data_IF_718481679756
#
_entry.id   IF_718481679756
#
_cell.length_a   1.000
_cell.length_b   1.000
_cell.length_c   1.000
_cell.angle_alpha   90.00
_cell.angle_beta   90.00
_cell.angle_gamma   90.00
#
_symmetry.space_group_name_H-M   'P 1'
#
loop_
_entity.id
_entity.type
_entity.pdbx_description
1 polymer ?
#
# COMPACT_ATOMS: atom_id res chain seq x y z
N UNK A 1 -50.10 -19.65 -1.45
CA UNK A 1 -48.60 -19.38 -0.51
C UNK A 1 -47.72 -19.88 -1.23
N UNK A 2 -47.37 -21.14 -1.39
CA UNK A 2 -46.21 -21.55 -2.15
C UNK A 2 -45.11 -21.04 -3.05
N UNK A 3 -46.24 -20.61 -3.81
CA UNK A 3 -45.42 -20.09 -5.12
C UNK A 3 -44.92 -18.57 -4.90
N UNK A 4 -45.42 -17.43 -3.68
CA UNK A 4 -44.86 -16.16 -3.29
C UNK A 4 -43.86 -16.56 -2.68
N UNK A 5 -43.79 -17.67 -1.84
CA UNK A 5 -42.50 -17.89 -0.67
C UNK A 5 -41.52 -19.20 -1.74
N UNK A 6 -41.52 -18.92 -2.75
CA UNK A 6 -40.57 -19.62 -4.00
C UNK A 6 -39.96 -18.63 -4.75
N UNK A 7 -40.89 -17.58 -5.14
CA UNK A 7 -40.42 -16.63 -5.44
C UNK A 7 -39.57 -15.56 -4.66
N UNK A 8 -40.22 -15.51 -3.30
CA UNK A 8 -39.26 -14.14 -2.63
C UNK A 8 -38.10 -15.39 -2.12
N UNK A 9 -37.66 -16.71 -2.05
CA UNK A 9 -36.44 -17.51 -1.68
C UNK A 9 -35.74 -17.13 -2.72
N UNK A 10 -35.95 -17.56 -3.75
CA UNK A 10 -35.40 -17.12 -5.42
C UNK A 10 -34.48 -15.25 -5.47
N UNK A 11 -35.38 -14.74 -5.18
CA UNK A 11 -34.95 -13.06 -5.09
C UNK A 11 -34.23 -13.25 -4.04
N UNK A 12 -34.02 -13.16 -2.72
CA UNK A 12 -33.43 -13.13 -1.75
C UNK A 12 -32.31 -13.83 -1.83
N UNK A 13 -32.16 -15.05 -2.58
CA UNK A 13 -30.75 -15.83 -2.75
C UNK A 13 -30.11 -15.23 -3.91
N UNK A 14 -30.49 -14.67 -4.93
CA UNK A 14 -29.72 -14.12 -5.95
C UNK A 14 -29.46 -12.51 -5.44
N UNK A 15 -29.88 -11.68 -4.14
CA UNK A 15 -29.49 -10.55 -3.65
C UNK A 15 -28.36 -11.51 -2.91
N UNK A 16 -28.24 -11.86 -1.91
CA UNK A 16 -26.68 -12.34 -1.28
C UNK A 16 -26.37 -12.56 -1.69
N UNK A 17 -26.49 -13.68 -3.02
CA UNK A 17 -25.26 -13.82 -3.64
C UNK A 17 -24.10 -12.71 -4.42
N UNK A 18 -25.21 -11.34 -4.54
CA UNK A 18 -24.59 -9.96 -5.24
C UNK A 18 -24.00 -9.68 -3.59
N UNK A 19 -24.27 -9.69 -2.59
CA UNK A 19 -23.96 -9.43 -1.26
C UNK A 19 -22.83 -9.41 -0.99
N UNK A 20 -22.38 -11.15 -1.29
CA UNK A 20 -21.22 -11.68 -0.95
C UNK A 20 -20.19 -11.39 -2.05
N UNK A 21 -20.63 -11.32 -3.14
CA UNK A 21 -19.37 -10.90 -3.98
C UNK A 21 -19.19 -9.44 -3.56
N UNK A 22 -20.45 -8.50 -3.43
CA UNK A 22 -19.74 -7.12 -3.24
C UNK A 22 -19.07 -6.97 -2.02
N UNK A 23 -19.03 -7.39 -0.51
CA UNK A 23 -18.35 -7.68 -0.06
C UNK A 23 -16.57 -8.11 -0.28
N UNK A 24 -16.79 -9.40 -0.63
CA UNK A 24 -15.36 -9.98 -1.43
C UNK A 24 -14.28 -8.69 -1.97
N UNK A 25 -14.95 -8.12 -2.77
CA UNK A 25 -14.60 -6.66 -3.64
C UNK A 25 -14.27 -5.27 -2.95
N UNK A 26 -14.86 -5.60 -1.65
CA UNK A 26 -14.84 -4.36 -0.56
C UNK A 26 -13.51 -4.89 0.08
N UNK A 27 -13.58 -6.27 0.57
CA UNK A 27 -11.73 -6.69 1.51
C UNK A 27 -10.55 -6.54 0.57
N UNK A 28 -11.11 -6.94 -1.13
CA UNK A 28 -9.38 -6.60 -1.78
C UNK A 28 -9.65 -5.54 -2.15
N UNK A 29 -10.39 -4.36 -1.74
CA UNK A 29 -9.80 -2.68 -2.02
C UNK A 29 -9.36 -2.21 -0.69
N UNK A 30 -9.76 -2.89 0.73
CA UNK A 30 -9.43 -2.69 1.71
C UNK A 30 -7.74 -2.82 1.94
N UNK A 31 -7.32 -3.86 1.31
CA UNK A 31 -6.36 -4.58 1.52
C UNK A 31 -5.03 -3.32 0.79
N UNK A 32 -5.63 -2.68 -0.49
CA UNK A 32 -4.91 -1.97 -1.08
C UNK A 32 -4.53 -0.47 0.33
N UNK A 33 -5.85 -0.53 0.92
CA UNK A 33 -5.47 1.13 2.32
C UNK A 33 -4.51 0.63 3.51
N UNK A 34 -4.88 -0.98 3.34
CA UNK A 34 -3.58 -1.41 4.65
C UNK A 34 -1.93 -1.23 4.17
N UNK A 35 -1.74 -1.57 2.44
CA UNK A 35 -0.58 -1.44 2.33
C UNK A 35 0.00 0.28 2.45
N UNK A 36 -1.13 0.90 2.05
CA UNK A 36 -0.36 2.48 1.61
C UNK A 36 -0.12 2.59 2.90
N UNK A 37 -1.18 2.46 4.43
CA UNK A 37 -0.88 2.85 5.29
C UNK A 37 0.24 2.29 6.25
N UNK A 38 0.68 0.98 5.47
CA UNK A 38 1.90 0.28 6.24
C UNK A 38 3.54 1.16 5.62
N UNK A 39 2.77 1.93 4.32
CA UNK A 39 4.20 2.55 3.19
C UNK A 39 4.49 3.99 4.37
N UNK A 40 3.49 4.66 4.68
CA UNK A 40 3.17 5.74 5.24
C UNK A 40 4.09 5.61 6.87
N UNK A 41 4.64 4.25 7.45
CA UNK A 41 4.73 4.12 8.74
C UNK A 41 6.78 3.57 8.64
N UNK A 42 6.70 3.23 7.15
CA UNK A 42 8.16 3.14 6.98
C UNK A 42 9.42 3.80 7.65
N UNK A 43 10.45 3.86 8.56
CA UNK A 43 11.04 4.77 8.92
C UNK A 43 11.53 5.71 7.33
N UNK A 44 11.66 7.63 7.39
CA UNK A 44 12.16 7.98 6.35
C UNK A 44 13.13 7.54 6.24
N UNK A 45 14.20 7.54 5.02
CA UNK A 45 15.04 7.99 4.60
C UNK A 45 15.89 9.34 5.19
N UNK A 46 17.08 9.53 4.66
CA UNK A 46 18.11 10.56 5.34
C UNK A 46 17.84 11.08 4.67
N UNK A 47 17.73 12.49 4.72
CA UNK A 47 17.18 14.37 3.97
C UNK A 47 18.08 14.21 2.67
N UNK A 48 16.83 14.66 1.86
CA UNK A 48 18.23 14.51 0.51
C UNK A 48 19.17 15.50 0.48
N UNK A 49 18.98 16.28 1.29
CA UNK A 49 20.26 18.07 1.37
C UNK A 49 20.11 18.21 2.98
N UNK A 50 21.53 17.86 3.21
CA UNK A 50 22.17 18.34 4.81
C UNK A 50 22.63 19.91 4.49
N UNK A 51 22.28 20.62 4.67
CA UNK A 51 22.28 22.54 3.84
C UNK A 51 23.74 22.22 4.71
N UNK A 52 24.24 22.24 6.03
CA UNK A 52 25.54 22.30 6.93
C UNK A 52 26.54 21.44 6.64
N UNK A 53 25.82 20.43 5.55
CA UNK A 53 27.33 19.34 4.99
C UNK A 53 27.18 19.18 3.50
N UNK A 54 27.06 19.94 2.79
CA UNK A 54 27.22 20.20 1.67
C UNK A 54 28.97 20.60 1.04
N UNK A 55 28.89 19.58 0.18
CA UNK A 55 30.10 19.45 -0.36
C UNK A 55 30.56 20.66 -1.29
N UNK A 56 31.96 21.39 -1.36
CA UNK A 56 32.07 22.38 -1.79
C UNK A 56 31.76 22.11 -3.41
N UNK A 57 31.50 23.44 -4.27
CA UNK A 57 31.36 23.01 -5.90
C UNK A 57 32.41 22.38 -6.64
N UNK A 58 33.19 22.55 -6.22
CA UNK A 58 34.97 21.71 -6.50
C UNK A 58 35.18 19.68 -6.60
N UNK A 59 34.02 19.63 -5.26
CA UNK A 59 34.02 17.80 -5.49
C UNK A 59 32.90 17.69 -6.01
N UNK A 60 33.59 15.89 -6.69
CA UNK A 60 35.07 15.63 -5.94
C UNK A 60 36.29 16.12 -6.81
N UNK A 61 37.08 16.23 -6.16
CA UNK A 61 38.59 17.19 -6.82
C UNK A 61 39.24 16.32 -7.41
N UNK A 62 39.51 14.78 -6.70
CA UNK A 62 40.17 13.77 -6.66
C UNK A 62 39.95 12.80 -6.97
N UNK A 63 38.69 12.34 -6.97
CA UNK A 63 37.98 10.96 -6.88
C UNK A 63 38.15 9.82 -6.31
N UNK A 64 39.06 10.02 -5.52
CA UNK A 64 39.89 8.43 -4.82
C UNK A 64 38.75 8.24 -3.27
N UNK A 65 38.46 6.76 -3.50
CA UNK A 65 37.86 6.14 -2.55
C UNK A 65 38.32 5.54 -1.67
N UNK A 66 38.19 5.46 -0.42
CA UNK A 66 38.99 4.79 0.42
C UNK A 66 37.89 3.95 1.50
N UNK A 67 37.94 2.55 1.47
CA UNK A 67 37.04 1.65 1.83
C UNK A 67 37.75 1.03 3.15
N UNK A 68 37.30 1.75 4.67
CA UNK A 68 38.05 1.60 5.53
C UNK A 68 36.70 0.78 6.59
N UNK A 69 36.52 -0.49 7.50
CA UNK A 69 35.92 -1.19 8.12
C UNK A 69 34.57 -1.61 7.79
N UNK A 70 34.59 -1.45 6.41
CA UNK A 70 33.28 -2.33 5.99
C UNK A 70 32.93 -3.71 6.31
N UNK A 71 32.38 -3.84 6.75
CA UNK A 71 31.50 -5.19 7.43
C UNK A 71 30.43 -5.78 6.64
#
# INVERSE_FOLDING_TARGET
MAGLAVTYGLNLNARLSRWILSFCKLENKIISIERIHQYCRIPAEAPPIIEDCRPPSFWPDKGTIDLIDLK
#
